data_IF_604963208188
#
_entry.id   IF_604963208188
#
_cell.length_a   1.000
_cell.length_b   1.000
_cell.length_c   1.000
_cell.angle_alpha   90.00
_cell.angle_beta   90.00
_cell.angle_gamma   90.00
#
_symmetry.space_group_name_H-M   'P 1'
#
loop_
_entity.id
_entity.type
_entity.pdbx_description
1 polymer ?
#
# COMPACT_ATOMS: atom_id res chain seq x y z
N UNK A 1 -11.90 -4.98 -3.39
CA UNK A 1 -9.92 -5.26 -3.16
C UNK A 1 -10.37 -6.73 -3.99
N UNK A 2 -9.78 -6.65 -4.81
CA UNK A 2 -8.90 -7.86 -5.76
C UNK A 2 -8.11 -9.27 -4.96
N UNK A 3 -8.18 -9.90 -5.36
CA UNK A 3 -7.17 -10.98 -4.22
C UNK A 3 -5.63 -10.56 -3.88
N UNK A 4 -5.13 -10.20 -5.12
CA UNK A 4 -4.07 -9.60 -5.17
C UNK A 4 -3.73 -8.43 -4.47
N UNK A 5 -4.04 -7.66 -4.10
CA UNK A 5 -4.27 -6.33 -3.50
C UNK A 5 -4.98 -6.87 -1.83
N UNK A 6 -5.50 -7.75 -1.79
CA UNK A 6 -5.55 -8.18 -0.60
C UNK A 6 -4.48 -8.99 0.00
N UNK A 7 -3.76 -9.65 -0.60
CA UNK A 7 -2.75 -10.55 -0.78
C UNK A 7 -1.53 -9.29 0.02
N UNK A 8 -1.52 -8.17 -0.79
CA UNK A 8 -0.11 -7.30 -0.53
C UNK A 8 -0.14 -7.04 0.26
N UNK A 9 -1.74 -6.38 1.15
CA UNK A 9 -2.42 -5.93 2.40
C UNK A 9 -1.84 -6.83 3.88
N UNK A 10 -2.11 -7.79 3.25
CA UNK A 10 -2.30 -9.47 4.83
C UNK A 10 -0.52 -9.41 4.70
N UNK A 11 0.42 -9.53 3.64
CA UNK A 11 1.84 -9.46 4.00
C UNK A 11 2.28 -8.35 4.52
N UNK A 12 2.08 -6.88 3.94
CA UNK A 12 2.20 -6.04 4.56
C UNK A 12 2.38 -6.06 6.18
N UNK A 13 0.80 -6.30 6.81
CA UNK A 13 0.30 -6.60 7.83
C UNK A 13 1.07 -7.21 8.75
N UNK A 14 1.39 -8.34 8.20
CA UNK A 14 2.57 -9.57 8.78
C UNK A 14 3.73 -8.91 8.56
N UNK A 15 4.59 -8.21 7.96
CA UNK A 15 5.78 -7.86 8.20
C UNK A 15 6.77 -8.56 7.35
N UNK A 16 5.93 -9.91 6.38
CA UNK A 16 6.34 -10.26 5.03
C UNK A 16 7.02 -9.63 3.91
N UNK A 17 8.02 -9.54 4.12
CA UNK A 17 8.52 -8.76 2.54
C UNK A 17 8.24 -10.38 1.62
N UNK A 18 7.61 -9.53 0.37
CA UNK A 18 7.55 -10.50 -0.74
C UNK A 18 9.20 -11.59 -0.74
N UNK A 19 9.32 -12.90 -1.28
CA UNK A 19 10.54 -13.70 -1.07
C UNK A 19 11.68 -13.72 0.03
N UNK A 20 10.84 -13.73 1.29
CA UNK A 20 11.76 -14.45 2.24
C UNK A 20 13.07 -14.28 3.04
N UNK A 21 13.87 -14.03 1.47
CA UNK A 21 15.69 -13.80 2.28
C UNK A 21 15.40 -11.94 2.39
N UNK A 22 16.56 -11.71 2.48
CA UNK A 22 16.66 -9.94 2.52
C UNK A 22 17.05 -9.87 1.00
N UNK A 23 16.77 -8.97 0.64
CA UNK A 23 17.62 -8.87 -0.96
C UNK A 23 18.02 -7.24 -1.28
N UNK A 24 18.51 -6.96 -1.81
CA UNK A 24 19.43 -5.68 -1.90
C UNK A 24 18.21 -4.62 -2.76
N UNK A 25 18.05 -3.20 -2.31
CA UNK A 25 17.19 -2.54 -2.76
C UNK A 25 18.18 -2.23 -4.24
N UNK A 26 16.93 -2.98 -5.56
CA UNK A 26 17.39 -1.95 -6.48
C UNK A 26 17.90 -0.54 -6.72
N UNK A 27 17.25 0.19 -6.07
CA UNK A 27 17.71 1.90 -6.43
C UNK A 27 18.56 1.90 -5.42
N UNK A 28 18.97 0.99 -4.46
CA UNK A 28 19.81 1.27 -2.97
C UNK A 28 20.74 0.02 -2.90
N UNK A 29 21.45 -0.41 -3.59
CA UNK A 29 22.13 -1.64 -3.67
C UNK A 29 22.77 -2.14 -2.67
N UNK A 30 23.67 -1.08 -1.67
CA UNK A 30 24.24 -1.23 -0.24
C UNK A 30 22.97 -1.67 0.71
N UNK A 31 22.14 -1.38 0.79
CA UNK A 31 20.84 -1.71 1.59
C UNK A 31 20.04 -2.85 1.56
N UNK A 32 19.39 -3.57 2.59
CA UNK A 32 18.52 -4.73 1.58
C UNK A 32 17.09 -3.98 2.40
N UNK A 33 16.08 -4.62 1.20
CA UNK A 33 15.18 -4.59 1.47
C UNK A 33 14.17 -4.19 2.87
N UNK A 34 14.39 -3.64 3.57
CA UNK A 34 13.76 -3.97 5.13
C UNK A 34 12.58 -2.79 4.94
N UNK A 35 11.58 -3.19 5.76
CA UNK A 35 10.17 -2.65 5.90
C UNK A 35 10.60 -0.85 6.07
N UNK A 36 11.41 -0.60 6.79
CA UNK A 36 11.93 0.68 6.95
C UNK A 36 12.19 0.89 5.72
N UNK A 37 13.30 0.95 5.25
CA UNK A 37 14.19 1.21 4.20
C UNK A 37 12.97 1.28 3.08
N UNK A 38 11.96 0.12 2.85
CA UNK A 38 10.86 0.48 1.97
C UNK A 38 9.94 1.90 1.84
N UNK A 39 10.14 2.21 3.41
CA UNK A 39 9.19 3.43 3.76
C UNK A 39 10.08 4.59 3.05
N UNK A 40 10.91 4.34 3.48
CA UNK A 40 12.01 5.63 2.74
C UNK A 40 12.14 5.64 1.27
N UNK A 41 12.28 4.69 1.00
CA UNK A 41 12.94 4.51 -0.64
C UNK A 41 11.75 4.45 -1.39
N UNK A 42 10.04 4.13 -0.93
CA UNK A 42 9.20 4.76 -1.93
C UNK A 42 8.82 5.76 -1.39
N UNK A 43 9.34 6.54 -0.63
CA UNK A 43 8.75 7.95 0.16
C UNK A 43 7.26 7.84 0.69
N UNK A 44 7.24 7.00 0.71
CA UNK A 44 5.88 6.36 1.52
C UNK A 44 4.42 8.14 2.42
N UNK A 45 5.54 8.51 3.02
CA UNK A 45 5.37 9.31 3.91
C UNK A 45 4.38 10.81 2.79
N UNK A 46 5.31 11.08 1.80
CA UNK A 46 4.52 12.16 0.96
C UNK A 46 3.47 11.56 0.61
N UNK A 47 3.95 10.65 -0.37
CA UNK A 47 2.25 9.85 -1.16
C UNK A 47 1.46 10.17 -0.94
N UNK A 48 1.26 9.61 1.05
CA UNK A 48 0.36 9.32 1.29
C UNK A 48 -0.36 10.31 2.11
N UNK A 49 0.74 11.90 1.91
CA UNK A 49 0.02 12.61 2.67
C UNK A 49 0.23 12.69 4.28
N UNK A 50 1.09 11.70 4.63
CA UNK A 50 1.36 11.36 6.31
C UNK A 50 2.71 12.14 6.94
N UNK A 51 2.61 12.56 8.41
CA UNK A 51 3.35 12.73 8.84
C UNK A 51 4.46 12.05 9.25
N UNK A 52 5.82 12.26 9.34
CA UNK A 52 7.23 11.46 9.64
C UNK A 52 7.01 10.52 10.73
N UNK A 53 6.61 11.34 11.62
CA UNK A 53 6.43 10.94 12.97
C UNK A 53 5.63 10.05 12.58
N UNK A 54 4.77 9.28 11.72
CA UNK A 54 4.25 7.83 12.00
C UNK A 54 4.85 7.14 11.47
N UNK A 55 5.84 6.44 12.26
CA UNK A 55 6.42 5.06 11.65
C UNK A 55 6.03 4.26 10.97
N UNK A 56 5.04 3.67 10.65
CA UNK A 56 4.57 3.14 9.51
C UNK A 56 3.37 3.61 9.19
N UNK A 57 3.14 4.16 7.82
CA UNK A 57 1.66 5.07 7.42
C UNK A 57 1.08 4.08 6.43
N UNK A 58 1.30 3.25 6.00
CA UNK A 58 0.54 2.60 5.54
C UNK A 58 -0.58 1.40 6.46
N UNK A 59 0.64 0.83 7.50
CA UNK A 59 -0.11 0.23 8.77
C UNK A 59 -0.84 0.77 9.43
N UNK A 60 -1.14 2.25 9.40
CA UNK A 60 -1.90 3.30 10.05
C UNK A 60 -3.23 3.15 9.62
N UNK A 61 -3.09 3.77 8.02
CA UNK A 61 -3.94 3.75 7.42
C UNK A 61 -4.82 2.88 7.16
N UNK A 62 -4.42 0.98 7.20
CA UNK A 62 -4.84 0.28 7.14
C UNK A 62 -6.02 -0.01 8.23
N UNK A 63 -5.75 0.78 9.43
CA UNK A 63 -5.71 0.35 10.50
C UNK A 63 -7.18 1.20 10.78
N UNK A 64 -7.26 2.33 10.14
CA UNK A 64 -8.24 3.17 9.70
C UNK A 64 -9.60 2.54 8.40
N UNK A 65 -9.20 1.76 7.74
CA UNK A 65 -10.21 1.27 6.90
C UNK A 65 -11.62 1.11 7.40
N UNK A 66 -12.31 1.47 6.15
CA UNK A 66 -13.66 1.51 6.54
C UNK A 66 -14.33 0.06 7.14
N UNK A 67 -14.78 -0.47 8.59
CA UNK A 67 -15.31 -1.83 8.84
C UNK A 67 -17.02 -1.72 8.89
N UNK A 68 -17.39 -0.72 8.30
CA UNK A 68 -18.66 -0.53 9.15
C UNK A 68 -19.33 -0.31 7.25
N UNK A 69 -20.91 -0.78 7.62
CA UNK A 69 -21.81 -0.44 6.72
C UNK A 69 -21.84 0.49 6.12
N UNK A 70 -22.44 2.06 6.99
CA UNK A 70 -22.36 3.59 6.90
C UNK A 70 -21.23 4.11 7.26
N UNK A 71 -20.23 4.72 5.65
CA UNK A 71 -19.23 4.93 5.35
C UNK A 71 -19.68 6.86 5.57
N UNK A 72 -19.68 7.99 6.15
CA UNK A 72 -19.62 9.34 6.43
C UNK A 72 -19.36 9.71 4.77
N UNK A 73 -19.53 10.35 3.82
CA UNK A 73 -19.33 10.97 2.36
C UNK A 73 -18.22 11.28 2.67
N UNK A 74 -17.44 11.87 3.29
CA UNK A 74 -16.40 12.88 3.89
C UNK A 74 -15.11 11.94 3.81
N UNK A 75 -15.22 10.89 4.72
CA UNK A 75 -14.41 9.46 4.71
C UNK A 75 -14.66 8.68 3.20
N UNK A 76 -15.39 8.68 2.60
CA UNK A 76 -14.99 7.97 1.32
C UNK A 76 -14.91 8.64 0.28
N UNK A 77 -14.49 9.78 0.50
CA UNK A 77 -13.65 10.61 -0.41
C UNK A 77 -12.49 10.45 -0.39
N UNK A 78 -12.23 10.52 1.18
CA UNK A 78 -10.89 10.89 1.88
C UNK A 78 -10.11 9.39 1.54
N UNK A 79 -10.70 8.27 1.30
CA UNK A 79 -10.31 6.86 1.03
C UNK A 79 -10.00 6.11 -0.56
N UNK A 80 -11.16 7.05 -1.20
CA UNK A 80 -11.01 7.01 -2.92
C UNK A 80 -9.87 7.92 -3.08
N UNK A 81 -9.25 8.62 -2.54
CA UNK A 81 -7.87 9.32 -2.67
C UNK A 81 -6.90 8.51 -2.24
N UNK A 82 -6.61 8.11 -0.99
CA UNK A 82 -5.78 7.32 -0.27
C UNK A 82 -5.75 5.78 -0.77
N UNK A 83 -6.28 5.33 -1.38
CA UNK A 83 -6.32 3.82 -1.37
C UNK A 83 -6.01 3.35 -2.59
N UNK A 84 -5.34 4.30 -3.80
CA UNK A 84 -4.99 3.65 -5.10
C UNK A 84 -3.69 4.22 -4.80
N UNK A 85 -3.37 4.97 -3.78
CA UNK A 85 -1.77 5.44 -3.42
C UNK A 85 -1.04 3.72 -2.87
N UNK A 86 -2.05 3.53 -1.51
CA UNK A 86 -1.71 2.35 -1.08
C UNK A 86 -1.45 1.28 -1.87
N UNK A 87 -2.38 0.77 -2.54
CA UNK A 87 -2.05 0.00 -3.91
C UNK A 87 -1.04 -0.34 -4.79
N UNK A 88 -0.86 1.06 -4.90
CA UNK A 88 0.28 1.11 -5.81
C UNK A 88 1.46 1.20 -5.14
N UNK A 89 1.90 1.77 -4.05
CA UNK A 89 3.24 1.54 -3.01
C UNK A 89 3.62 0.18 -3.17
N UNK A 90 2.12 -0.76 -2.55
CA UNK A 90 2.27 -2.23 -1.99
C UNK A 90 2.83 -3.02 -3.76
N UNK A 91 2.36 -2.47 -4.95
CA UNK A 91 2.57 -2.99 -5.97
C UNK A 91 4.14 -3.28 -6.24
N UNK A 92 4.51 -1.75 -6.36
CA UNK A 92 5.75 -1.34 -6.57
C UNK A 92 7.08 -1.58 -5.54
N UNK A 93 6.93 -2.32 -4.20
CA UNK A 93 6.93 -2.79 -3.18
C UNK A 93 7.34 -4.45 -3.52
N UNK A 94 6.23 -5.04 -4.41
CA UNK A 94 6.24 -6.50 -5.10
C UNK A 94 7.15 -6.37 -5.96
N UNK A 95 7.11 -5.85 -7.29
CA UNK A 95 8.18 -5.44 -8.45
C UNK A 95 9.64 -5.53 -7.52
N UNK A 96 10.11 -4.51 -6.51
CA UNK A 96 11.70 -4.18 -6.00
C UNK A 96 11.90 -5.50 -5.99
N UNK A 97 11.02 -6.26 -4.87
CA UNK A 97 11.46 -7.74 -4.17
C UNK A 97 11.46 -8.60 -5.23
N UNK A 98 10.91 -8.69 -6.25
CA UNK A 98 11.09 -9.97 -7.34
C UNK A 98 11.93 -9.27 -8.54
N UNK A 99 12.41 -8.11 -9.07
CA UNK A 99 13.39 -7.87 -9.61
C UNK A 99 12.55 -7.89 -11.21
N UNK A 100 11.49 -7.48 -10.95
CA UNK A 100 10.38 -8.00 -12.15
C UNK A 100 9.38 -7.27 -12.72
N UNK A 101 9.17 -6.70 -14.00
CA UNK A 101 8.31 -6.16 -13.36
C UNK A 101 6.79 -6.64 -13.12
N UNK A 102 5.76 -6.51 -12.34
CA UNK A 102 4.74 -7.38 -12.46
C UNK A 102 3.73 -5.79 -13.31
N UNK A 103 2.98 -6.42 -14.05
CA UNK A 103 1.30 -5.81 -14.96
C UNK A 103 0.68 -5.63 -14.33
N UNK A 104 -0.09 -4.85 -13.94
CA UNK A 104 -1.44 -4.20 -13.83
C UNK A 104 -2.06 -4.10 -14.03
N UNK A 105 -3.48 -5.59 -14.18
CA UNK A 105 -4.78 -6.07 -15.52
C UNK A 105 -5.43 -4.80 -15.04
N UNK A 106 -5.47 -4.16 -13.53
CA UNK A 106 -7.30 -3.29 -13.35
C UNK A 106 -6.40 -1.75 -12.47
N UNK A 107 -6.95 -0.17 -12.88
CA UNK A 107 -6.27 0.16 -12.03
C UNK A 107 -6.02 0.26 -10.37
N UNK A 108 -5.17 0.47 -9.98
CA UNK A 108 -5.44 0.26 -8.67
C UNK A 108 -6.05 0.64 -7.21
N UNK A 109 -6.83 -0.31 -6.78
CA UNK A 109 -7.91 0.15 -5.82
C UNK A 109 -9.40 -0.22 -6.05
N UNK A 110 -9.03 -0.41 -7.74
CA UNK A 110 -10.43 0.27 -8.52
C UNK A 110 -11.86 -0.65 -7.54
N UNK A 111 -11.70 -1.78 -7.43
CA UNK A 111 -13.00 -2.66 -6.61
C UNK A 111 -13.42 -1.98 -4.82
N UNK A 112 -12.24 -1.32 -4.65
CA UNK A 112 -12.60 -0.54 -3.29
C UNK A 112 -13.26 0.93 -3.97
N UNK A 113 -12.85 1.50 -4.37
CA UNK A 113 -13.44 2.99 -5.23
C UNK A 113 -14.79 2.43 -5.45
N UNK A 114 -15.10 1.76 -5.99
CA UNK A 114 -16.23 1.26 -6.70
C UNK A 114 -17.44 1.38 -5.58
N UNK A 115 -17.19 0.39 -4.25
CA UNK A 115 -17.72 0.34 -3.61
C UNK A 115 -17.48 1.38 -2.93
N UNK A 116 -17.18 2.48 -2.59
CA UNK A 116 -17.09 3.52 -1.58
C UNK A 116 -18.05 4.57 -2.75
N UNK A 117 -18.16 4.51 -3.60
CA UNK A 117 -18.70 5.45 -4.64
C UNK A 117 -20.34 5.26 -4.56
N UNK A 118 -20.69 4.46 -3.25
CA UNK A 118 -22.15 3.84 -2.91
C UNK A 118 -22.66 4.60 -2.05
N UNK A 119 -21.91 5.55 -1.78
CA UNK A 119 -21.79 6.52 0.07
C UNK A 119 -21.52 7.77 -0.19
N UNK A 120 -21.20 8.20 -1.53
CA UNK A 120 -20.87 9.87 -1.75
C UNK A 120 -22.05 10.25 -2.66
#
# INVERSE_FOLDING_TARGET
MTHEERSRCIRWRLGWLPGGAPKSCPYHPNNNLSRRHAISCLNMHRRLCMPEAIAGPISFLLNMLPTRTFVPSSIALSWTCRWPVICSILHELDQLQHYTIIPCKTPHGQKLIEWLRQFN
#
